data_IF_978281614670
#
_entry.id   IF_978281614670
#
_cell.length_a   1.000
_cell.length_b   1.000
_cell.length_c   1.000
_cell.angle_alpha   90.00
_cell.angle_beta   90.00
_cell.angle_gamma   90.00
#
_symmetry.space_group_name_H-M   'P 1'
#
loop_
_entity.id
_entity.type
_entity.pdbx_description
1 polymer ?
#
# COMPACT_ATOMS: atom_id res chain seq x y z
N UNK A 1 -25.41 11.92 29.33
CA UNK A 1 -24.15 12.18 29.20
C UNK A 1 -23.95 12.32 27.85
N UNK A 2 -23.35 13.15 27.21
CA UNK A 2 -22.71 13.83 25.67
C UNK A 2 -21.51 13.10 25.58
N UNK A 3 -21.07 12.31 24.36
CA UNK A 3 -19.84 11.50 23.92
C UNK A 3 -18.90 12.86 23.71
N UNK A 4 -17.97 12.97 24.19
CA UNK A 4 -16.66 13.27 24.00
C UNK A 4 -15.34 12.26 23.08
N UNK A 5 -14.68 12.99 22.50
CA UNK A 5 -13.61 12.37 21.96
C UNK A 5 -12.34 13.52 21.82
N UNK A 6 -11.14 12.86 22.63
CA UNK A 6 -9.96 13.92 22.48
C UNK A 6 -9.68 13.81 21.05
N UNK A 7 -10.00 12.75 19.81
CA UNK A 7 -9.40 12.17 18.60
C UNK A 7 -10.37 12.11 17.37
N UNK A 8 -10.54 12.81 16.84
CA UNK A 8 -11.49 12.26 15.48
C UNK A 8 -10.77 12.16 14.12
N UNK A 9 -10.79 10.98 13.72
CA UNK A 9 -10.06 10.72 12.70
C UNK A 9 -10.99 10.01 11.71
N UNK A 10 -10.65 10.86 9.91
CA UNK A 10 -11.82 10.57 8.86
C UNK A 10 -11.29 10.07 8.15
N UNK A 11 -11.37 8.69 8.07
CA UNK A 11 -10.95 7.83 6.87
C UNK A 11 -9.98 6.74 7.83
N UNK A 12 -10.39 5.54 7.17
CA UNK A 12 -9.85 4.30 7.96
C UNK A 12 -8.95 3.83 6.89
N UNK A 13 -8.31 4.24 5.54
CA UNK A 13 -7.31 4.39 4.81
C UNK A 13 -6.02 3.95 5.75
N UNK A 14 -4.67 3.57 5.08
CA UNK A 14 -3.23 3.86 5.19
C UNK A 14 -3.06 4.80 6.50
N UNK A 15 -3.44 6.19 5.43
CA UNK A 15 -3.31 7.13 6.86
C UNK A 15 -4.00 7.24 8.28
N UNK A 16 -4.92 7.23 8.21
CA UNK A 16 -5.96 7.33 9.38
C UNK A 16 -5.96 5.38 10.07
N UNK A 17 -5.95 4.60 9.37
CA UNK A 17 -5.71 3.38 10.34
C UNK A 17 -4.40 3.54 11.23
N UNK A 18 -2.86 3.84 10.44
CA UNK A 18 -2.15 4.19 10.87
C UNK A 18 -1.79 4.56 12.11
N UNK A 19 -2.22 5.26 11.86
CA UNK A 19 -2.26 7.26 12.87
C UNK A 19 -3.68 6.65 14.06
N UNK A 20 -4.65 5.86 13.85
CA UNK A 20 -4.99 5.09 14.98
C UNK A 20 -4.71 4.26 15.72
N UNK A 21 -3.54 3.76 15.11
CA UNK A 21 -2.30 2.24 15.63
C UNK A 21 -1.63 3.04 16.32
N UNK A 22 -1.16 4.34 15.62
CA UNK A 22 -0.21 5.47 16.67
C UNK A 22 -0.69 5.80 17.86
N UNK A 23 -1.98 6.09 17.78
CA UNK A 23 -2.52 6.91 18.98
C UNK A 23 -2.75 6.03 19.69
N UNK A 24 -3.56 4.62 19.54
CA UNK A 24 -4.17 3.63 20.48
C UNK A 24 -3.50 3.56 21.82
N UNK A 25 -2.14 3.65 22.10
CA UNK A 25 -1.31 3.52 23.31
C UNK A 25 -1.79 5.08 24.08
N UNK A 26 -1.97 6.08 23.80
CA UNK A 26 -2.08 7.06 24.56
C UNK A 26 -3.15 7.15 25.16
N UNK A 27 -4.41 6.24 25.39
CA UNK A 27 -5.58 6.64 26.11
C UNK A 27 -6.47 7.40 26.11
N UNK A 28 -5.83 8.24 25.05
CA UNK A 28 -7.05 9.38 23.93
C UNK A 28 -8.05 8.30 24.12
N UNK A 29 -9.63 8.92 24.17
CA UNK A 29 -10.78 8.42 22.82
C UNK A 29 -11.01 8.82 22.56
N UNK A 30 -10.63 7.91 20.71
CA UNK A 30 -9.98 7.92 19.64
C UNK A 30 -12.15 7.93 18.73
N UNK A 31 -11.95 8.57 18.05
CA UNK A 31 -13.49 8.37 17.12
C UNK A 31 -12.62 8.13 15.61
N UNK A 32 -13.01 6.69 15.17
CA UNK A 32 -12.50 7.14 13.62
C UNK A 32 -13.63 6.73 12.67
N UNK A 33 -13.85 7.55 11.68
CA UNK A 33 -15.18 7.46 10.79
C UNK A 33 -14.91 6.70 9.94
N UNK A 34 -15.80 6.43 9.41
CA UNK A 34 -15.50 5.85 7.40
C UNK A 34 -16.98 5.58 7.17
N UNK A 35 -16.85 6.16 5.44
CA UNK A 35 -18.31 6.27 5.01
C UNK A 35 -18.73 5.29 4.34
N UNK A 36 -17.47 4.18 4.17
CA UNK A 36 -17.80 2.77 3.51
C UNK A 36 -17.83 1.74 4.75
N UNK A 37 -18.63 0.45 4.15
CA UNK A 37 -18.69 -0.57 4.67
C UNK A 37 -17.27 -1.37 5.10
N UNK A 38 -17.51 -2.83 5.72
CA UNK A 38 -16.29 -3.71 5.59
C UNK A 38 -16.53 -4.62 4.31
N UNK A 39 -15.36 -5.02 3.46
CA UNK A 39 -15.45 -5.71 2.30
C UNK A 39 -15.80 -7.35 3.31
N UNK A 40 -16.65 -8.12 2.54
CA UNK A 40 -16.77 -9.46 3.16
C UNK A 40 -15.67 -10.36 2.66
N UNK A 41 -15.51 -11.45 2.88
CA UNK A 41 -14.70 -12.07 2.95
C UNK A 41 -15.26 -13.53 1.86
N UNK A 42 -15.40 -13.52 0.55
CA UNK A 42 -16.08 -14.72 0.07
C UNK A 42 -15.43 -14.49 -1.26
N UNK A 43 -15.72 -15.75 -1.56
CA UNK A 43 -15.25 -16.11 -3.46
C UNK A 43 -15.11 -14.97 -4.51
N UNK A 44 -16.08 -14.39 -4.26
CA UNK A 44 -15.69 -13.38 -5.27
C UNK A 44 -15.03 -12.27 -5.06
N UNK A 45 -14.30 -12.29 -4.07
CA UNK A 45 -13.11 -11.36 -3.71
C UNK A 45 -12.17 -11.53 -4.92
N UNK A 46 -12.31 -13.06 -5.39
CA UNK A 46 -11.00 -13.48 -5.97
C UNK A 46 -12.00 -14.00 -8.01
N UNK A 47 -12.73 -13.09 -7.96
CA UNK A 47 -13.30 -13.74 -9.41
C UNK A 47 -13.24 -11.95 -10.31
N UNK A 48 -12.41 -11.96 -11.23
CA UNK A 48 -11.98 -11.40 -12.11
C UNK A 48 -13.56 -10.38 -12.97
N UNK A 49 -14.58 -11.42 -13.15
CA UNK A 49 -16.01 -10.90 -13.63
C UNK A 49 -16.35 -9.77 -12.54
N UNK A 50 -16.64 -10.03 -11.59
CA UNK A 50 -17.11 -9.44 -10.11
C UNK A 50 -16.28 -7.84 -9.94
N UNK A 51 -14.88 -8.16 -9.65
CA UNK A 51 -14.14 -6.81 -9.90
C UNK A 51 -13.81 -5.97 -11.16
N UNK A 52 -13.23 -6.34 -11.84
CA UNK A 52 -12.68 -5.74 -13.14
C UNK A 52 -14.02 -5.47 -14.15
N UNK A 53 -15.39 -6.39 -14.41
CA UNK A 53 -16.22 -6.15 -15.07
C UNK A 53 -17.45 -5.73 -14.63
N UNK A 54 -17.72 -6.15 -13.38
CA UNK A 54 -19.15 -5.83 -12.45
C UNK A 54 -18.40 -4.64 -11.62
N UNK A 55 -17.24 -4.30 -11.53
CA UNK A 55 -16.93 -2.89 -10.27
C UNK A 55 -17.56 -2.95 -9.10
N UNK A 56 -17.93 -4.26 -8.57
CA UNK A 56 -18.66 -4.80 -7.08
C UNK A 56 -17.84 -3.84 -6.21
N UNK A 57 -16.81 -3.21 -5.82
CA UNK A 57 -15.87 -2.78 -4.91
C UNK A 57 -16.01 -1.26 -5.32
N UNK A 58 -16.11 -0.37 -6.89
CA UNK A 58 -15.97 0.66 -6.77
C UNK A 58 -17.20 1.53 -6.88
N UNK A 59 -16.24 2.66 -6.01
CA UNK A 59 -17.59 4.05 -5.43
C UNK A 59 -18.01 3.93 -7.07
N UNK A 60 -19.49 4.25 -6.54
CA UNK A 60 -20.60 4.68 -8.33
C UNK A 60 -20.69 5.92 -8.19
N UNK A 61 -20.22 7.22 -7.32
CA UNK A 61 -20.56 8.36 -7.50
C UNK A 61 -19.45 8.70 -8.52
N UNK A 62 -20.56 9.91 -9.08
CA UNK A 62 -20.27 10.81 -10.89
C UNK A 62 -19.24 12.04 -9.91
N UNK A 63 -18.04 12.02 -10.37
CA UNK A 63 -17.26 12.96 -10.22
C UNK A 63 -17.48 13.95 -10.93
N UNK A 64 -16.90 15.14 -11.32
CA UNK A 64 -16.98 16.46 -12.41
C UNK A 64 -15.54 16.55 -12.38
N UNK A 65 -14.38 16.92 -13.49
CA UNK A 65 -13.64 17.45 -13.43
C UNK A 65 -13.38 19.17 -13.41
N UNK A 66 -12.77 20.06 -14.25
CA UNK A 66 -12.47 20.91 -13.74
C UNK A 66 -13.25 21.72 -15.29
N UNK A 67 -13.82 21.43 -16.50
CA UNK A 67 -14.17 21.53 -17.55
C UNK A 67 -15.65 21.02 -17.28
N UNK A 68 -16.31 20.67 -15.85
CA UNK A 68 -17.58 19.68 -15.72
C UNK A 68 -17.81 18.78 -16.35
N UNK A 69 -16.79 17.86 -17.30
CA UNK A 69 -16.84 16.45 -17.52
C UNK A 69 -17.09 15.28 -16.54
N UNK A 70 -17.97 14.86 -16.68
CA UNK A 70 -18.15 13.59 -16.03
C UNK A 70 -17.45 12.01 -15.67
N UNK A 71 -16.72 11.91 -14.63
CA UNK A 71 -16.39 10.55 -14.57
C UNK A 71 -16.06 9.67 -13.54
N UNK A 72 -16.19 8.40 -13.38
CA UNK A 72 -16.30 7.34 -12.22
C UNK A 72 -14.85 7.29 -12.04
N UNK A 73 -14.34 7.69 -10.60
CA UNK A 73 -13.31 7.74 -9.76
C UNK A 73 -12.86 6.49 -9.73
N UNK A 74 -11.26 5.95 -9.92
CA UNK A 74 -11.27 4.66 -9.01
C UNK A 74 -11.06 4.10 -7.79
N UNK A 75 -11.73 4.52 -6.95
CA UNK A 75 -12.12 4.93 -5.60
C UNK A 75 -12.58 3.65 -5.29
N UNK A 76 -12.51 3.09 -3.91
CA UNK A 76 -13.33 2.05 -2.68
C UNK A 76 -13.53 2.71 -1.41
N UNK A 77 -14.53 3.02 -1.31
CA UNK A 77 -15.57 3.77 0.05
C UNK A 77 -15.37 2.43 0.65
N UNK A 78 -14.87 1.93 1.60
CA UNK A 78 -14.66 0.86 2.56
C UNK A 78 -13.63 0.51 4.15
N UNK A 79 -13.76 0.13 4.77
CA UNK A 79 -13.05 0.08 5.68
C UNK A 79 -11.23 -0.62 5.32
N UNK A 80 -10.24 0.30 5.31
CA UNK A 80 -9.35 0.04 4.99
C UNK A 80 -8.90 0.48 3.31
N UNK A 81 -9.91 1.49 2.94
CA UNK A 81 -10.09 2.24 2.10
C UNK A 81 -9.02 1.62 0.74
N UNK A 82 -8.05 2.31 -0.16
CA UNK A 82 -7.68 1.47 -1.64
C UNK A 82 -6.75 1.10 -1.34
N UNK A 83 -6.31 0.62 -0.06
CA UNK A 83 -5.05 -0.89 0.70
C UNK A 83 -6.00 -1.51 0.95
N UNK A 84 -7.10 -2.15 0.59
CA UNK A 84 -7.78 -3.46 0.27
C UNK A 84 -7.73 -4.07 -1.19
N UNK A 85 -7.18 -3.01 -1.86
CA UNK A 85 -7.25 -3.63 -3.61
C UNK A 85 -6.05 -3.14 -4.51
N UNK A 86 -4.90 -2.39 -3.73
CA UNK A 86 -3.84 -2.06 -4.19
C UNK A 86 -2.85 -3.43 -4.33
N UNK A 87 -1.87 -3.57 -5.24
CA UNK A 87 -0.96 -4.71 -5.28
C UNK A 87 -0.17 -5.11 -4.64
N UNK A 88 -0.60 -4.72 -3.20
CA UNK A 88 1.12 -4.93 -2.53
C UNK A 88 2.27 -4.39 -2.39
N UNK A 89 2.85 -3.55 -3.51
CA UNK A 89 3.83 -2.67 -3.41
C UNK A 89 3.71 -1.19 -3.29
N UNK A 90 5.10 -1.10 -2.12
CA UNK A 90 5.40 -0.85 -0.98
C UNK A 90 6.68 0.19 -1.32
N UNK A 91 6.70 0.67 -2.09
CA UNK A 91 7.81 1.52 -2.38
C UNK A 91 7.94 2.99 -1.47
N UNK A 92 9.50 3.32 -1.03
CA UNK A 92 9.67 4.99 -0.82
C UNK A 92 9.69 5.83 -1.94
N UNK A 93 9.27 7.05 -1.50
CA UNK A 93 9.46 8.20 -2.34
C UNK A 93 10.77 8.39 -2.61
N UNK A 94 11.28 8.47 -3.84
CA UNK A 94 12.56 9.12 -4.13
C UNK A 94 13.00 10.38 -2.98
N UNK A 95 14.09 11.02 -3.01
CA UNK A 95 14.68 11.88 -2.10
C UNK A 95 14.16 13.13 -2.86
N UNK A 96 14.16 13.24 -4.59
CA UNK A 96 14.08 14.44 -5.19
C UNK A 96 12.60 14.53 -5.48
N UNK A 97 12.18 13.32 -4.93
CA UNK A 97 10.08 13.81 -5.32
C UNK A 97 9.84 14.66 -4.27
N UNK A 98 10.54 14.93 -3.00
CA UNK A 98 10.31 16.05 -2.13
C UNK A 98 10.73 17.32 -3.18
N UNK A 99 11.29 17.60 -3.96
CA UNK A 99 11.74 18.87 -4.70
C UNK A 99 10.18 19.39 -5.47
N UNK A 100 10.93 20.77 -6.72
CA UNK A 100 9.94 20.69 -7.16
C UNK A 100 10.64 19.56 -8.74
N UNK A 101 9.32 19.02 -9.10
CA UNK A 101 8.99 18.16 -10.27
C UNK A 101 8.53 18.38 -11.18
N UNK A 102 9.15 19.09 -12.49
CA UNK A 102 8.52 19.28 -13.59
C UNK A 102 8.19 18.33 -14.71
N UNK A 103 6.39 17.94 -15.16
CA UNK A 103 5.63 17.18 -15.55
C UNK A 103 5.66 17.66 -17.24
N UNK A 104 4.75 16.66 -17.61
CA UNK A 104 4.81 17.34 -19.33
C UNK A 104 3.66 18.34 -18.90
N UNK A 105 2.38 17.85 -18.22
CA UNK A 105 1.39 18.44 -17.78
C UNK A 105 1.62 20.01 -16.71
N UNK A 106 2.55 19.83 -16.35
CA UNK A 106 3.00 21.37 -15.45
C UNK A 106 3.88 20.99 -14.21
N UNK A 107 4.03 21.46 -12.87
CA UNK A 107 4.93 21.84 -11.76
C UNK A 107 4.01 20.71 -10.76
N UNK A 108 4.74 19.99 -9.96
CA UNK A 108 4.26 19.78 -8.32
C UNK A 108 4.99 20.24 -7.28
N UNK A 109 4.82 21.34 -6.70
CA UNK A 109 5.43 22.44 -6.08
C UNK A 109 6.14 21.48 -4.84
N UNK A 110 7.59 21.90 -4.62
CA UNK A 110 8.34 21.15 -3.22
C UNK A 110 7.69 21.13 -2.39
N UNK A 111 7.71 20.19 -1.58
CA UNK A 111 7.15 19.79 -0.38
C UNK A 111 7.62 20.43 0.81
N UNK A 112 6.93 20.75 1.93
CA UNK A 112 7.49 21.84 3.00
C UNK A 112 8.50 20.63 3.97
N UNK A 113 7.89 19.36 3.83
CA UNK A 113 9.06 18.23 3.98
C UNK A 113 10.35 17.82 2.97
N UNK A 114 11.32 17.42 3.81
CA UNK A 114 12.58 16.52 3.06
C UNK A 114 12.33 15.36 3.70
N UNK A 115 13.01 14.03 2.44
CA UNK A 115 13.09 12.85 2.57
C UNK A 115 13.53 12.21 3.87
N UNK A 116 14.80 13.19 4.78
CA UNK A 116 15.44 12.85 5.49
C UNK A 116 14.42 12.84 6.79
N UNK A 117 13.68 14.10 6.92
CA UNK A 117 12.79 14.11 7.99
C UNK A 117 11.38 12.73 8.13
N UNK A 118 11.74 11.99 7.43
CA UNK A 118 10.97 10.93 7.10
C UNK A 118 11.62 9.78 6.59
N UNK A 119 12.55 9.40 7.03
CA UNK A 119 13.66 8.05 6.76
C UNK A 119 13.20 7.14 7.71
N UNK A 120 13.17 7.34 9.19
CA UNK A 120 12.49 7.02 10.46
C UNK A 120 11.26 6.43 10.21
N UNK A 121 10.36 6.75 9.70
CA UNK A 121 8.90 6.71 9.62
C UNK A 121 8.85 5.88 8.76
N UNK A 122 9.61 5.61 7.87
CA UNK A 122 9.05 4.92 6.47
C UNK A 122 10.02 3.52 6.87
N UNK A 123 10.69 3.46 7.50
CA UNK A 123 11.17 2.15 8.40
C UNK A 123 10.28 1.38 9.19
N UNK A 124 9.83 2.88 10.41
CA UNK A 124 8.58 2.24 11.17
C UNK A 124 7.36 1.65 10.06
N UNK A 125 6.95 1.90 8.95
CA UNK A 125 6.02 1.82 8.25
C UNK A 125 6.01 0.37 7.49
N UNK A 126 7.51 -0.09 6.95
CA UNK A 126 7.99 -1.14 6.45
C UNK A 126 7.61 -2.05 7.45
N UNK A 127 8.22 -1.65 8.25
CA UNK A 127 8.25 -3.06 9.49
C UNK A 127 6.49 -3.50 9.85
N UNK A 128 5.68 -2.56 9.83
CA UNK A 128 4.31 -2.31 10.59
C UNK A 128 3.52 -2.87 9.33
N UNK A 129 3.92 -2.65 8.11
CA UNK A 129 3.24 -3.15 6.79
C UNK A 129 3.87 -4.23 6.42
N UNK A 130 4.29 -5.40 7.06
CA UNK A 130 5.59 -6.48 6.95
C UNK A 130 5.78 -6.15 5.43
N UNK A 131 6.98 -5.26 5.46
CA UNK A 131 7.12 -4.97 3.93
C UNK A 131 8.61 -6.24 3.70
N UNK A 132 8.37 -6.69 2.71
CA UNK A 132 9.69 -8.10 2.59
C UNK A 132 10.50 -6.82 1.39
N UNK A 133 11.33 -7.07 1.23
CA UNK A 133 12.54 -6.42 0.29
C UNK A 133 13.85 -5.99 0.92
N UNK A 134 14.74 -5.87 -0.24
CA UNK A 134 16.36 -5.16 -0.05
C UNK A 134 16.65 -4.28 -0.03
N UNK A 135 17.51 -3.57 0.97
CA UNK A 135 17.39 -2.02 0.34
C UNK A 135 19.34 -2.43 -0.43
N UNK A 136 19.76 -1.73 -1.14
CA UNK A 136 20.65 -1.37 -2.41
C UNK A 136 20.95 -2.01 -3.23
N UNK A 137 19.81 -3.03 -3.47
CA UNK A 137 19.29 -3.44 -5.20
C UNK A 137 19.15 -2.17 -6.19
N UNK A 138 18.22 -1.61 -5.80
CA UNK A 138 17.61 0.23 -6.42
C UNK A 138 18.81 0.87 -6.22
N UNK A 139 19.33 1.20 -6.99
CA UNK A 139 20.42 2.49 -7.60
C UNK A 139 19.80 3.52 -6.70
N UNK A 140 18.16 3.87 -7.51
CA UNK A 140 17.63 5.16 -7.37
C UNK A 140 16.59 5.22 -5.93
N UNK A 141 16.47 4.17 -5.05
CA UNK A 141 16.27 4.17 -3.66
C UNK A 141 16.67 5.10 -2.85
N UNK A 142 16.02 5.82 -2.17
CA UNK A 142 16.79 6.60 -1.34
C UNK A 142 17.66 5.95 0.08
N UNK A 143 18.07 6.94 0.75
CA UNK A 143 19.08 5.94 2.03
C UNK A 143 18.01 5.41 3.05
N UNK A 144 18.00 4.36 3.87
CA UNK A 144 17.58 3.46 4.65
C UNK A 144 17.77 3.64 5.91
N UNK A 145 17.18 4.00 6.81
CA UNK A 145 17.31 3.83 8.27
C UNK A 145 17.86 2.72 9.12
N UNK A 146 17.09 1.53 8.47
CA UNK A 146 17.58 0.36 8.62
C UNK A 146 16.65 -0.59 7.64
N UNK A 147 17.83 -2.02 7.56
CA UNK A 147 16.93 -2.70 6.64
C UNK A 147 15.45 -3.42 6.78
N UNK A 148 15.23 -3.98 5.74
CA UNK A 148 13.69 -4.48 5.73
C UNK A 148 14.08 -5.72 6.80
N UNK A 149 12.55 -5.72 7.28
CA UNK A 149 12.76 -6.99 8.74
C UNK A 149 12.55 -8.59 8.05
N UNK A 150 11.96 -7.99 6.88
CA UNK A 150 11.51 -9.49 6.21
C UNK A 150 12.30 -9.51 4.49
N UNK A 151 13.03 -10.84 4.23
CA UNK A 151 13.51 -10.96 3.22
C UNK A 151 13.26 -10.57 1.88
N UNK A 152 13.36 -10.36 0.86
CA UNK A 152 12.79 -10.19 -0.46
C UNK A 152 12.14 -11.09 -0.82
N UNK A 153 11.04 -11.41 -1.65
CA UNK A 153 10.41 -12.40 -1.72
C UNK A 153 10.92 -13.33 -3.15
N UNK A 154 10.75 -14.46 -3.60
CA UNK A 154 12.01 -15.22 -4.33
C UNK A 154 11.26 -15.01 -5.80
N UNK A 155 12.09 -14.79 -6.78
CA UNK A 155 11.66 -15.01 -7.95
C UNK A 155 11.09 -16.10 -8.23
N UNK A 156 9.67 -16.01 -8.88
CA UNK A 156 9.25 -17.29 -9.94
C UNK A 156 10.55 -17.77 -11.22
N UNK A 157 10.68 -19.00 -11.53
CA UNK A 157 11.73 -19.45 -12.06
C UNK A 157 12.06 -18.35 -13.79
N UNK A 158 10.68 -17.88 -14.27
CA UNK A 158 10.95 -17.25 -15.35
C UNK A 158 11.27 -15.62 -14.92
N UNK A 159 11.09 -15.40 -13.69
CA UNK A 159 11.34 -13.92 -13.31
C UNK A 159 12.92 -13.76 -12.95
N UNK A 160 13.06 -14.62 -12.61
CA UNK A 160 14.56 -15.18 -12.05
C UNK A 160 15.52 -14.80 -13.65
N UNK A 161 15.21 -15.65 -14.30
CA UNK A 161 15.64 -15.99 -15.69
C UNK A 161 15.79 -13.84 -16.41
N UNK A 162 14.79 -13.35 -16.47
CA UNK A 162 14.77 -12.57 -16.80
C UNK A 162 15.73 -11.24 -15.91
N UNK A 163 15.10 -11.16 -14.74
CA UNK A 163 16.49 -10.63 -13.52
C UNK A 163 17.82 -10.69 -14.01
N UNK A 164 17.95 -12.02 -14.74
CA UNK A 164 19.73 -12.23 -14.54
C UNK A 164 19.90 -12.24 -16.26
N UNK A 165 19.11 -11.74 -17.19
CA UNK A 165 19.34 -11.20 -18.70
C UNK A 165 19.24 -9.72 -18.39
N UNK A 166 18.66 -9.05 -17.93
CA UNK A 166 18.70 -7.67 -17.43
C UNK A 166 19.94 -7.18 -16.59
N UNK A 167 20.71 -8.19 -15.80
CA UNK A 167 21.55 -7.68 -15.12
C UNK A 167 22.93 -7.85 -16.05
N UNK A 168 23.09 -8.68 -17.16
CA UNK A 168 23.94 -9.16 -18.42
C UNK A 168 23.91 -7.58 -18.95
N UNK A 169 22.91 -7.16 -19.55
CA UNK A 169 22.59 -6.41 -19.98
C UNK A 169 22.79 -5.00 -19.42
N UNK A 170 23.37 -4.80 -18.25
CA UNK A 170 23.93 -3.78 -17.87
C UNK A 170 22.79 -2.75 -16.76
N UNK A 171 21.12 -3.75 -16.86
CA UNK A 171 20.12 -3.01 -16.35
C UNK A 171 20.41 -3.30 -15.00
N UNK A 172 19.92 -2.49 -13.95
CA UNK A 172 19.46 -3.01 -12.50
C UNK A 172 18.33 -3.27 -11.62
N UNK A 173 18.33 -4.67 -12.11
CA UNK A 173 16.55 -5.30 -11.72
C UNK A 173 16.75 -5.26 -10.27
N UNK A 174 15.28 -4.73 -9.28
CA UNK A 174 15.49 -5.14 -8.23
C UNK A 174 14.19 -5.90 -7.36
N UNK A 175 14.41 -6.67 -6.47
CA UNK A 175 12.84 -7.11 -5.68
C UNK A 175 12.10 -6.25 -5.04
N UNK A 176 10.81 -5.81 -5.85
CA UNK A 176 9.68 -4.67 -5.84
C UNK A 176 9.90 -5.14 -3.80
N UNK A 177 9.77 -3.95 -3.41
CA UNK A 177 8.99 -4.16 -1.88
C UNK A 177 7.71 -4.06 -1.47
N UNK A 178 7.15 -5.37 -1.19
CA UNK A 178 5.83 -5.79 -0.85
C UNK A 178 5.44 -5.91 0.07
N UNK A 179 4.42 -5.61 0.83
CA UNK A 179 3.58 -6.12 2.06
C UNK A 179 2.67 -6.66 2.06
N UNK A 180 3.18 -7.81 2.52
CA UNK A 180 2.59 -8.90 2.68
C UNK A 180 2.58 -10.32 3.92
N UNK A 181 2.01 -10.87 4.62
CA UNK A 181 2.45 -11.98 5.45
C UNK A 181 2.81 -13.29 4.96
N UNK A 182 3.46 -13.21 4.26
CA UNK A 182 4.62 -14.45 3.43
C UNK A 182 5.45 -14.83 4.11
N UNK A 183 5.49 -16.59 4.60
CA UNK A 183 7.07 -16.82 4.95
C UNK A 183 7.34 -17.95 3.79
N UNK A 184 8.43 -17.65 3.43
CA UNK A 184 8.50 -18.50 2.38
C UNK A 184 9.68 -19.86 2.70
N UNK A 185 10.03 -19.77 3.99
CA UNK A 185 10.71 -20.75 4.64
C UNK A 185 9.83 -21.76 5.88
N UNK A 186 9.10 -20.96 5.79
CA UNK A 186 7.89 -21.86 7.35
C UNK A 186 6.51 -21.75 6.53
N UNK A 187 6.06 -22.50 5.91
CA UNK A 187 5.27 -22.25 5.06
C UNK A 187 3.49 -22.49 5.67
N UNK A 188 3.59 -23.09 6.80
CA UNK A 188 2.97 -23.25 7.70
C UNK A 188 2.37 -22.45 8.59
N UNK A 189 3.57 -21.21 8.82
CA UNK A 189 3.50 -19.85 9.31
C UNK A 189 2.69 -18.82 8.48
N UNK A 190 2.89 -18.92 6.74
CA UNK A 190 2.27 -17.99 5.70
C UNK A 190 0.98 -18.39 5.71
N UNK A 191 0.41 -16.54 6.32
CA UNK A 191 -0.83 -16.51 5.78
C UNK A 191 -1.24 -16.39 4.08
N UNK A 192 -0.10 -15.46 3.52
CA UNK A 192 -0.01 -15.33 1.72
C UNK A 192 0.14 -17.07 1.77
N UNK A 193 -0.63 -17.06 0.99
CA UNK A 193 -0.45 -18.77 -0.43
C UNK A 193 0.09 -18.52 -1.83
N UNK A 194 0.86 -17.25 -2.16
CA UNK A 194 0.91 -16.56 -3.76
C UNK A 194 -0.32 -16.93 -4.24
N UNK A 195 -1.44 -16.36 -4.28
CA UNK A 195 -2.74 -17.01 -5.10
C UNK A 195 -2.76 -15.49 -6.55
N UNK A 196 -1.39 -14.84 -6.34
CA UNK A 196 -1.54 -14.30 -7.94
C UNK A 196 -3.14 -13.24 -7.81
N UNK A 197 -3.32 -12.68 -6.63
CA UNK A 197 -4.66 -11.88 -6.87
C UNK A 197 -4.54 -10.98 -5.83
N UNK A 198 -3.23 -10.31 -5.78
CA UNK A 198 -3.23 -9.11 -5.26
C UNK A 198 -3.47 -7.76 -5.86
N UNK A 199 -2.80 -7.40 -7.13
CA UNK A 199 -3.66 -6.41 -7.83
C UNK A 199 -5.05 -6.37 -8.25
N UNK A 200 -5.47 -5.02 -7.76
CA UNK A 200 -7.32 -5.15 -7.78
C UNK A 200 -8.23 -6.02 -7.05
N UNK A 201 -7.42 -6.47 -6.60
CA UNK A 201 -8.40 -7.67 -5.49
C UNK A 201 -8.24 -7.41 -4.05
N UNK A 202 -9.09 -7.71 -3.78
CA UNK A 202 -9.55 -7.62 -2.00
C UNK A 202 -9.19 -9.09 -1.60
N UNK A 203 -8.09 -8.83 -0.40
CA UNK A 203 -7.02 -9.89 -0.37
C UNK A 203 -8.08 -11.29 0.25
N UNK A 204 -8.70 -12.39 0.13
CA UNK A 204 -9.76 -13.23 0.76
C UNK A 204 -8.97 -13.82 2.03
N UNK A 205 -7.61 -13.61 2.18
CA UNK A 205 -7.09 -14.87 3.06
C UNK A 205 -6.63 -13.04 4.37
N UNK A 206 -6.69 -12.14 3.91
CA UNK A 206 -6.21 -11.36 4.76
C UNK A 206 -4.49 -11.42 5.25
N UNK A 207 -3.66 -11.14 4.23
CA UNK A 207 -2.62 -11.56 3.78
C UNK A 207 -1.97 -10.61 3.41
N UNK A 208 -2.72 -9.80 2.48
CA UNK A 208 -2.18 -8.35 2.22
C UNK A 208 -1.62 -7.25 3.15
N UNK A 209 -1.22 -6.91 3.29
CA UNK A 209 -0.96 -5.86 4.56
C UNK A 209 -1.79 -4.70 3.82
N UNK A 210 -2.84 -4.19 4.53
CA UNK A 210 -3.93 -3.04 4.06
C UNK A 210 -4.08 -2.54 5.89
N UNK A 211 -4.69 -1.35 5.62
CA UNK A 211 -4.86 -0.77 7.05
C UNK A 211 -6.31 -1.05 8.18
N UNK A 212 -6.21 -2.45 7.60
CA UNK A 212 -7.44 -3.02 8.31
C UNK A 212 -6.93 -4.29 9.08
N UNK A 213 -5.75 -5.08 8.74
CA UNK A 213 -4.99 -5.88 8.80
C UNK A 213 -3.54 -5.90 10.17
N UNK A 214 -3.01 -4.40 9.81
CA UNK A 214 -1.78 -4.17 10.19
C UNK A 214 -2.42 -3.58 11.42
#
# INVERSE_FOLDING_TARGET
>A
MSLHYDVIIIGTGPGGGTLAYKLAPSGKRILLLERGGYIPREKDNWSSRTVFIENRYKAKETWHDKNGDTFHPGIHYNVGGNSKVYGAALLRMRAQDFGEVKHYWGISPEWPIRYDGLATYYTQAEHLYHVHGRHGEDPTAPPASAQFKYPPLRHEPRIQELHDDWMKMGYHPFHLPVGVMLDEEQKEKSVCIRCNTCDGFPCLLGAKADSQMV
#
